data_IF_235052352242
#
_entry.id   IF_235052352242
#
_cell.length_a   1.000
_cell.length_b   1.000
_cell.length_c   1.000
_cell.angle_alpha   90.00
_cell.angle_beta   90.00
_cell.angle_gamma   90.00
#
_symmetry.space_group_name_H-M   'P 1'
#
loop_
_entity.id
_entity.type
_entity.pdbx_description
1 polymer ?
#
# COMPACT_ATOMS: atom_id res chain seq x y z
N UNK A 1 -6.61 -17.52 -6.60
CA UNK A 1 -6.39 -16.19 -6.58
C UNK A 1 -7.17 -15.84 -7.44
N UNK A 2 -7.42 -16.17 -8.47
CA UNK A 2 -8.24 -14.90 -9.45
C UNK A 2 -9.52 -14.87 -9.13
N UNK A 3 -10.32 -16.47 -8.51
CA UNK A 3 -11.66 -16.67 -7.94
C UNK A 3 -12.42 -15.60 -7.05
N UNK A 4 -10.95 -14.84 -6.37
CA UNK A 4 -11.63 -13.71 -5.23
C UNK A 4 -12.13 -12.32 -5.92
N UNK A 5 -11.88 -12.34 -6.83
CA UNK A 5 -12.05 -10.58 -7.94
C UNK A 5 -13.26 -10.49 -8.24
N UNK A 6 -14.51 -11.53 -8.61
CA UNK A 6 -15.62 -11.00 -8.30
C UNK A 6 -16.22 -10.44 -7.28
N UNK A 7 -15.70 -10.92 -6.15
CA UNK A 7 -16.14 -10.22 -5.18
C UNK A 7 -15.72 -8.92 -4.36
N UNK A 8 -15.08 -8.68 -5.56
CA UNK A 8 -14.36 -6.83 -5.61
C UNK A 8 -14.87 -6.36 -6.47
N UNK A 9 -15.61 -6.95 -7.38
CA UNK A 9 -16.24 -6.44 -8.62
C UNK A 9 -17.69 -5.33 -7.99
N UNK A 10 -18.42 -5.49 -7.22
CA UNK A 10 -19.54 -4.79 -6.74
C UNK A 10 -18.67 -3.01 -6.06
N UNK A 11 -17.78 -3.62 -5.33
CA UNK A 11 -17.02 -2.31 -4.95
C UNK A 11 -15.71 -1.21 -5.88
N UNK A 12 -16.09 -1.68 -6.99
CA UNK A 12 -15.18 -0.77 -8.29
C UNK A 12 -14.94 0.52 -7.52
N UNK A 13 -16.42 1.35 -7.86
CA UNK A 13 -16.17 2.97 -7.23
C UNK A 13 -15.51 3.23 -6.18
N UNK A 14 -15.25 2.37 -5.06
CA UNK A 14 -14.92 2.66 -3.83
C UNK A 14 -12.86 2.57 -4.20
N UNK A 15 -13.12 1.70 -4.77
CA UNK A 15 -11.26 0.90 -5.22
C UNK A 15 -11.02 2.55 -6.02
N UNK A 16 -11.72 2.99 -7.32
CA UNK A 16 -10.94 3.74 -7.86
C UNK A 16 -10.77 5.28 -6.61
N UNK A 17 -12.09 5.47 -6.32
CA UNK A 17 -11.66 6.83 -5.20
C UNK A 17 -10.60 6.46 -4.58
N UNK A 18 -10.54 5.34 -3.73
CA UNK A 18 -9.30 4.95 -3.01
C UNK A 18 -8.27 5.12 -3.73
N UNK A 19 -7.45 4.30 -4.66
CA UNK A 19 -6.81 4.42 -5.68
C UNK A 19 -6.19 6.05 -6.47
N UNK A 20 -7.16 6.66 -6.56
CA UNK A 20 -6.79 8.42 -7.00
C UNK A 20 -6.60 9.44 -5.91
N UNK A 21 -7.45 9.44 -4.49
CA UNK A 21 -6.90 9.93 -3.61
C UNK A 21 -5.23 9.49 -3.04
N UNK A 22 -4.68 8.04 -2.91
CA UNK A 22 -3.83 7.88 -3.03
C UNK A 22 -2.55 7.96 -3.83
N UNK A 23 -2.91 8.08 -5.03
CA UNK A 23 -1.70 9.14 -5.90
C UNK A 23 -1.72 10.42 -5.74
N UNK A 24 -2.96 11.00 -5.32
CA UNK A 24 -3.24 12.77 -4.70
C UNK A 24 -1.45 12.75 -3.58
N UNK A 25 -1.76 11.44 -2.66
CA UNK A 25 -1.08 11.75 -1.65
C UNK A 25 0.27 11.68 -1.86
N UNK A 26 0.36 10.76 -3.20
CA UNK A 26 2.21 10.06 -3.56
C UNK A 26 2.36 11.23 -4.61
N UNK A 27 1.63 12.05 -4.87
CA UNK A 27 2.08 13.51 -5.94
C UNK A 27 2.66 14.82 -4.77
N UNK A 28 1.78 14.71 -3.84
CA UNK A 28 2.23 15.93 -3.16
C UNK A 28 3.44 15.41 -2.19
N UNK A 29 3.61 14.32 -2.00
CA UNK A 29 4.59 13.87 -0.95
C UNK A 29 5.74 13.79 -1.76
N UNK A 30 6.11 13.66 -3.75
CA UNK A 30 7.04 13.45 -4.20
C UNK A 30 7.49 15.14 -4.50
N UNK A 31 6.74 16.22 -4.46
CA UNK A 31 6.58 17.27 -4.79
C UNK A 31 7.25 17.94 -3.94
N UNK A 32 6.99 17.82 -2.55
CA UNK A 32 7.58 18.37 -1.06
C UNK A 32 9.07 18.96 -1.14
N UNK A 33 9.77 18.09 -1.42
CA UNK A 33 11.60 17.77 -1.56
C UNK A 33 11.96 19.02 -3.06
N UNK A 34 11.12 19.38 -3.67
CA UNK A 34 11.26 20.43 -4.98
C UNK A 34 11.11 21.67 -4.16
N UNK A 35 9.82 21.70 -3.21
CA UNK A 35 9.29 23.24 -2.71
C UNK A 35 10.28 23.70 -1.94
N UNK A 36 10.70 22.50 -1.14
CA UNK A 36 11.78 22.82 -0.40
C UNK A 36 12.86 23.14 -0.45
N UNK A 37 13.52 22.91 -1.66
CA UNK A 37 14.86 23.59 -2.46
C UNK A 37 14.05 24.61 -2.98
N UNK A 38 13.04 24.62 -3.43
CA UNK A 38 12.63 26.06 -3.80
C UNK A 38 12.46 27.26 -2.80
N UNK A 39 12.25 27.03 -1.64
CA UNK A 39 12.34 27.63 -0.85
C UNK A 39 14.04 28.31 -0.17
N UNK A 40 14.67 27.46 -0.03
CA UNK A 40 15.71 27.53 0.05
C UNK A 40 16.42 28.31 -0.82
N UNK A 41 16.58 27.92 -1.99
CA UNK A 41 17.81 28.50 -3.09
C UNK A 41 16.52 30.28 -3.64
N UNK A 42 15.74 30.19 -4.08
CA UNK A 42 15.09 31.56 -4.30
C UNK A 42 14.45 32.24 -2.92
N UNK A 43 14.12 31.51 -1.95
CA UNK A 43 14.03 32.30 -0.81
C UNK A 43 14.78 33.08 0.58
N UNK A 44 15.46 31.80 1.06
CA UNK A 44 16.41 32.15 1.92
C UNK A 44 17.72 32.36 1.45
N UNK A 45 18.56 32.14 0.41
CA UNK A 45 19.51 32.49 -0.22
C UNK A 45 19.44 34.04 -1.02
N UNK A 46 18.22 34.09 -1.50
CA UNK A 46 17.77 35.33 -2.43
C UNK A 46 17.15 36.56 -1.17
N UNK A 47 17.43 36.13 0.10
CA UNK A 47 16.69 37.17 1.66
C UNK A 47 15.38 37.27 0.79
N UNK A 48 14.53 36.84 0.61
CA UNK A 48 13.24 36.97 0.20
C UNK A 48 12.15 36.47 1.47
N UNK A 49 11.78 36.83 2.15
CA UNK A 49 11.14 36.14 3.40
C UNK A 49 9.40 36.26 3.06
N UNK A 50 8.83 36.98 2.01
CA UNK A 50 7.67 37.13 1.78
C UNK A 50 7.51 35.62 0.74
N UNK A 51 8.65 35.84 0.29
CA UNK A 51 8.36 34.10 -1.06
C UNK A 51 8.32 33.08 -0.06
N UNK A 52 9.65 33.07 0.88
CA UNK A 52 9.29 31.96 2.10
C UNK A 52 7.93 31.80 2.71
N UNK A 53 7.38 32.83 3.00
CA UNK A 53 6.00 32.68 3.43
C UNK A 53 5.19 32.36 2.64
N UNK A 54 4.88 32.52 1.95
CA UNK A 54 3.85 32.07 0.50
C UNK A 54 4.17 30.95 0.15
N UNK A 55 5.30 29.95 -0.09
CA UNK A 55 5.36 29.01 -0.19
C UNK A 55 5.74 28.22 0.71
N UNK A 56 6.00 28.27 1.82
CA UNK A 56 5.63 27.74 3.58
C UNK A 56 3.94 27.78 2.88
N UNK A 57 3.24 28.63 3.27
CA UNK A 57 1.77 28.48 3.32
C UNK A 57 1.09 27.50 2.22
N UNK A 58 1.68 27.96 0.98
CA UNK A 58 1.34 26.64 -0.08
C UNK A 58 1.38 25.35 0.16
N UNK A 59 2.51 25.06 0.68
CA UNK A 59 3.19 23.90 1.16
C UNK A 59 2.61 22.92 2.40
N UNK A 60 1.68 23.79 3.31
CA UNK A 60 0.93 23.48 5.06
C UNK A 60 -0.49 23.12 3.72
N UNK A 61 -0.87 24.07 2.72
CA UNK A 61 -2.27 23.58 2.24
C UNK A 61 -2.24 22.52 1.33
N UNK A 62 -1.11 22.03 0.63
CA UNK A 62 -0.66 20.58 -0.10
C UNK A 62 -0.39 19.85 1.39
N UNK A 63 0.02 19.78 2.01
CA UNK A 63 0.45 18.78 3.54
C UNK A 63 -1.12 18.50 3.87
N UNK A 64 -2.14 19.42 3.90
CA UNK A 64 -3.73 19.00 4.51
C UNK A 64 -4.38 18.66 3.36
N UNK A 65 -3.72 18.75 2.37
CA UNK A 65 -4.55 18.21 0.81
C UNK A 65 -4.53 16.76 0.93
N UNK A 66 -3.66 16.17 1.27
CA UNK A 66 -2.58 15.08 1.04
C UNK A 66 -3.42 14.48 2.87
N UNK A 67 -3.29 14.96 3.66
CA UNK A 67 -3.50 14.59 5.03
C UNK A 67 -5.38 13.97 4.98
N UNK A 68 -5.94 14.82 4.51
CA UNK A 68 -7.67 14.74 4.11
C UNK A 68 -7.65 13.54 3.00
N UNK A 69 -6.89 13.44 2.28
CA UNK A 69 -6.73 12.09 0.66
C UNK A 69 -6.55 11.36 1.45
N UNK A 70 -5.84 11.20 2.79
CA UNK A 70 -5.42 10.13 3.61
C UNK A 70 -6.18 9.58 4.12
N UNK A 71 -6.95 10.53 5.19
CA UNK A 71 -8.27 9.99 5.92
C UNK A 71 -9.57 9.00 5.01
N UNK A 72 -9.62 9.71 3.68
CA UNK A 72 -10.56 9.23 3.14
C UNK A 72 -9.96 8.46 2.51
N UNK A 73 -9.06 7.91 1.83
CA UNK A 73 -8.42 6.74 0.74
C UNK A 73 -9.01 5.60 2.38
N UNK A 74 -8.30 6.33 3.34
CA UNK A 74 -8.10 4.83 4.38
C UNK A 74 -9.81 4.56 5.01
N UNK A 75 -10.39 5.35 5.20
CA UNK A 75 -11.96 5.36 4.95
C UNK A 75 -12.40 4.11 3.90
N UNK A 76 -12.35 4.84 2.78
CA UNK A 76 -12.69 3.85 1.57
C UNK A 76 -12.27 2.60 1.30
N UNK A 77 -10.90 2.21 1.65
CA UNK A 77 -9.96 1.19 1.54
C UNK A 77 -10.52 0.25 3.04
N UNK A 78 -10.92 0.69 3.73
CA UNK A 78 -11.46 0.03 4.86
C UNK A 78 -12.64 -0.64 4.45
N UNK A 79 -13.50 0.23 4.03
CA UNK A 79 -15.14 -0.10 3.72
C UNK A 79 -15.07 -1.20 2.64
N UNK A 80 -13.81 -1.27 1.50
CA UNK A 80 -13.99 -2.52 0.56
C UNK A 80 -13.40 -3.78 1.35
N UNK A 81 -12.03 -3.31 2.15
CA UNK A 81 -12.02 -4.29 2.42
C UNK A 81 -13.00 -5.21 3.65
N UNK A 82 -13.77 -4.53 4.44
CA UNK A 82 -14.70 -5.04 5.28
C UNK A 82 -15.73 -5.50 4.48
N UNK A 83 -16.00 -5.58 3.41
CA UNK A 83 -17.22 -5.23 2.85
C UNK A 83 -17.32 -6.42 2.18
N UNK A 84 -15.74 -6.77 1.46
CA UNK A 84 -15.41 -7.81 0.77
C UNK A 84 -15.34 -9.11 1.48
N UNK A 85 -15.16 -9.10 2.53
CA UNK A 85 -14.96 -9.84 3.54
C UNK A 85 -16.36 -10.23 4.57
N UNK A 86 -17.12 -9.36 4.69
CA UNK A 86 -18.47 -9.44 4.99
C UNK A 86 -19.19 -10.85 3.87
N UNK A 87 -19.11 -10.63 2.47
CA UNK A 87 -19.77 -11.63 1.36
C UNK A 87 -18.78 -12.65 1.50
N UNK A 88 -17.48 -12.74 1.41
CA UNK A 88 -16.92 -14.14 1.60
C UNK A 88 -18.00 -14.64 2.98
N UNK A 89 -17.58 -14.68 4.01
CA UNK A 89 -17.96 -14.81 5.21
C UNK A 89 -19.75 -15.17 5.12
N UNK A 90 -20.51 -14.77 4.44
CA UNK A 90 -21.89 -14.62 4.69
C UNK A 90 -21.90 -15.82 3.04
N UNK A 91 -21.38 -15.99 1.92
CA UNK A 91 -20.83 -17.28 1.37
C UNK A 91 -20.38 -18.60 1.69
N UNK A 92 -19.14 -18.63 2.58
CA UNK A 92 -18.98 -19.68 3.49
C UNK A 92 -19.68 -20.18 4.27
N UNK A 93 -20.21 -19.20 5.06
CA UNK A 93 -21.35 -19.83 6.20
C UNK A 93 -22.43 -20.55 5.33
N UNK A 94 -23.26 -20.14 4.40
CA UNK A 94 -24.10 -20.56 3.29
C UNK A 94 -23.97 -21.84 2.69
N UNK A 95 -22.67 -21.90 2.37
CA UNK A 95 -21.86 -23.40 1.93
C UNK A 95 -21.44 -24.38 2.75
N UNK A 96 -20.98 -23.99 3.85
CA UNK A 96 -20.76 -24.93 5.51
C UNK A 96 -22.31 -25.13 5.74
N UNK A 97 -23.34 -24.43 5.76
CA UNK A 97 -24.88 -24.95 6.42
C UNK A 97 -25.12 -26.14 5.43
N UNK A 98 -24.97 -25.84 4.09
CA UNK A 98 -25.59 -27.20 3.00
C UNK A 98 -24.12 -28.49 3.27
N UNK A 99 -23.31 -28.01 3.64
CA UNK A 99 -22.71 -29.64 3.92
C UNK A 99 -23.03 -30.75 4.15
N UNK A 100 -23.16 -31.88 3.27
CA UNK A 100 -23.60 -33.64 3.81
C UNK A 100 -22.60 -33.96 5.34
N UNK A 101 -23.01 -34.80 5.60
CA UNK A 101 -22.31 -35.39 7.19
C UNK A 101 -21.06 -36.17 6.15
N UNK A 102 -21.10 -36.38 5.17
CA UNK A 102 -19.60 -37.09 4.58
C UNK A 102 -18.85 -36.34 4.66
N UNK A 103 -19.33 -34.90 3.80
CA UNK A 103 -18.38 -33.73 3.38
C UNK A 103 -17.78 -33.17 4.91
N UNK A 104 -18.85 -33.44 5.91
CA UNK A 104 -17.79 -32.35 7.06
C UNK A 104 -17.05 -33.55 7.68
N UNK A 105 -17.54 -34.88 7.51
CA UNK A 105 -16.24 -35.31 7.96
C UNK A 105 -14.60 -35.69 7.58
N UNK A 106 -14.84 -35.52 6.16
CA UNK A 106 -13.74 -35.19 4.90
C UNK A 106 -12.60 -33.52 5.48
N UNK A 107 -13.99 -32.59 6.12
CA UNK A 107 -13.16 -31.32 6.60
C UNK A 107 -13.41 -31.24 8.05
N UNK A 108 -12.00 -31.18 8.53
CA UNK A 108 -12.25 -31.10 10.46
C UNK A 108 -12.75 -29.65 10.27
N UNK A 109 -13.79 -29.78 11.45
CA UNK A 109 -14.19 -28.42 12.14
C UNK A 109 -13.54 -27.33 12.70
N UNK A 110 -12.11 -27.72 13.06
CA UNK A 110 -11.48 -26.72 13.26
C UNK A 110 -10.78 -26.16 12.13
N UNK A 111 -10.25 -27.07 11.48
CA UNK A 111 -9.91 -26.18 10.11
C UNK A 111 -10.95 -25.42 8.81
N UNK A 112 -12.36 -25.64 9.62
CA UNK A 112 -13.18 -24.56 8.35
C UNK A 112 -13.39 -23.30 9.04
N UNK A 113 -13.39 -23.27 10.90
CA UNK A 113 -13.54 -22.34 11.51
C UNK A 113 -12.02 -21.10 11.38
N UNK A 114 -11.03 -22.16 10.89
CA UNK A 114 -9.87 -21.29 10.50
C UNK A 114 -9.52 -19.98 9.70
N UNK A 115 -9.99 -21.25 8.33
CA UNK A 115 -10.82 -20.41 7.06
C UNK A 115 -11.78 -19.54 7.06
N UNK A 116 -13.12 -19.88 7.84
CA UNK A 116 -13.39 -18.56 8.34
C UNK A 116 -13.34 -17.24 8.79
N UNK A 117 -12.33 -17.39 9.90
CA UNK A 117 -11.61 -16.31 10.64
C UNK A 117 -10.58 -15.88 10.12
N UNK A 118 -9.40 -17.02 10.19
CA UNK A 118 -8.07 -16.18 9.98
C UNK A 118 -7.73 -15.95 8.47
N UNK A 119 -8.03 -17.32 7.45
CA UNK A 119 -7.49 -17.06 6.06
C UNK A 119 -8.96 -15.59 5.38
N UNK A 120 -9.69 -15.14 6.00
CA UNK A 120 -10.81 -14.46 5.46
C UNK A 120 -10.06 -12.61 6.15
N UNK A 121 -9.76 -12.92 7.36
CA UNK A 121 -9.22 -11.73 7.72
C UNK A 121 -7.82 -11.39 6.78
N UNK A 122 -6.83 -12.36 6.19
CA UNK A 122 -5.62 -12.25 5.89
C UNK A 122 -5.89 -11.73 4.13
N UNK A 123 -7.20 -11.85 3.74
CA UNK A 123 -8.00 -11.40 2.18
C UNK A 123 -8.34 -10.13 2.68
N UNK A 124 -8.84 -9.44 3.60
CA UNK A 124 -9.22 -8.62 4.01
C UNK A 124 -7.98 -7.56 3.75
N UNK A 125 -7.05 -7.94 5.03
CA UNK A 125 -5.95 -7.13 5.40
C UNK A 125 -5.14 -6.64 4.05
N UNK A 126 -4.97 -8.06 3.62
CA UNK A 126 -4.31 -7.98 1.71
C UNK A 126 -5.02 -6.60 0.73
N UNK A 127 -6.04 -7.01 0.53
CA UNK A 127 -6.98 -5.80 -0.21
C UNK A 127 -6.89 -4.44 1.09
N UNK A 128 -7.10 -3.98 2.16
CA UNK A 128 -6.77 -3.13 2.70
C UNK A 128 -5.35 -2.50 2.52
N UNK A 129 -4.12 -3.53 2.27
CA UNK A 129 -2.59 -2.62 2.27
C UNK A 129 -2.64 -2.76 0.68
N UNK A 130 -2.95 -3.23 -0.62
CA UNK A 130 -2.87 -3.03 -1.87
C UNK A 130 -3.82 -1.40 -1.75
N UNK A 131 -4.48 -1.49 -1.45
CA UNK A 131 -5.14 0.09 -1.73
C UNK A 131 -4.61 1.51 -0.86
N UNK A 132 -3.76 0.65 0.20
CA UNK A 132 -3.16 1.89 0.79
C UNK A 132 -1.36 1.99 0.42
N UNK A 133 -0.53 0.68 0.86
CA UNK A 133 0.58 1.00 0.95
C UNK A 133 1.50 -0.04 0.02
N UNK A 134 1.12 -0.86 -0.51
CA UNK A 134 1.65 -1.96 -1.21
C UNK A 134 1.63 -1.28 -2.97
N UNK A 135 0.41 -0.79 -3.42
CA UNK A 135 0.49 -0.02 -4.40
C UNK A 135 1.45 1.82 -4.50
N UNK A 136 1.24 1.89 -3.34
CA UNK A 136 2.10 3.30 -3.01
C UNK A 136 3.97 2.71 -2.81
N UNK A 137 4.15 2.07 -2.03
CA UNK A 137 5.40 1.25 -2.10
C UNK A 137 6.25 2.01 -3.39
N UNK A 138 6.33 0.48 -4.40
CA UNK A 138 6.73 0.54 -5.60
C UNK A 138 6.83 1.95 -6.22
N UNK A 139 5.66 2.86 -6.32
CA UNK A 139 5.43 4.11 -6.82
C UNK A 139 5.75 5.35 -6.31
N UNK A 140 5.95 5.46 -5.02
CA UNK A 140 7.16 5.93 -4.34
C UNK A 140 8.96 6.03 -4.71
N UNK A 141 9.55 4.60 -4.63
CA UNK A 141 10.57 4.50 -4.94
C UNK A 141 10.93 4.91 -6.36
N UNK A 142 9.99 4.48 -7.65
CA UNK A 142 10.02 4.77 -8.95
C UNK A 142 10.16 6.65 -9.03
N UNK A 143 9.43 7.02 -8.28
CA UNK A 143 8.95 8.39 -8.38
C UNK A 143 9.96 9.31 -7.80
N UNK A 144 10.35 8.99 -7.13
CA UNK A 144 11.79 9.20 -5.84
C UNK A 144 12.61 9.69 -6.60
N UNK A 145 13.26 8.56 -7.70
CA UNK A 145 14.04 8.18 -8.55
C UNK A 145 14.46 8.95 -9.78
N UNK A 146 13.08 9.12 -10.00
CA UNK A 146 12.92 9.88 -11.36
C UNK A 146 12.85 11.20 -10.91
N UNK A 147 12.47 11.76 -9.92
CA UNK A 147 12.72 13.38 -9.18
C UNK A 147 14.35 13.89 -9.12
N UNK A 148 14.77 12.74 -8.33
CA UNK A 148 16.05 12.63 -8.00
C UNK A 148 17.44 12.98 -9.45
N UNK A 149 16.93 12.24 -10.49
CA UNK A 149 17.19 12.54 -11.70
C UNK A 149 17.19 13.45 -12.28
N UNK A 150 15.63 14.29 -12.55
CA UNK A 150 15.60 15.79 -12.48
C UNK A 150 16.23 16.62 -11.87
N UNK A 151 16.21 16.59 -10.48
CA UNK A 151 17.25 17.30 -9.81
C UNK A 151 18.58 17.72 -10.01
N UNK A 152 19.13 16.29 -10.07
CA UNK A 152 20.57 16.47 -10.23
C UNK A 152 21.05 14.94 -11.16
N UNK A 153 21.18 14.41 -12.16
CA UNK A 153 21.92 13.31 -12.34
C UNK A 153 22.77 12.40 -12.15
N UNK A 154 24.05 13.41 -11.42
CA UNK A 154 25.16 12.42 -10.89
C UNK A 154 24.57 12.09 -9.22
N UNK A 155 24.05 12.76 -8.64
CA UNK A 155 23.65 12.31 -7.31
C UNK A 155 22.09 11.03 -7.59
N UNK A 156 20.76 11.73 -8.64
CA UNK A 156 20.24 10.45 -8.93
C UNK A 156 20.55 9.08 -9.70
N UNK A 157 22.03 9.02 -10.43
CA UNK A 157 22.76 7.96 -10.77
C UNK A 157 23.12 6.91 -9.31
N UNK A 158 23.65 7.39 -8.29
CA UNK A 158 23.88 7.09 -7.17
C UNK A 158 22.09 5.82 -7.19
N UNK A 159 21.73 6.87 -6.56
CA UNK A 159 20.73 6.26 -6.43
C UNK A 159 20.20 5.21 -7.31
N UNK A 160 20.14 5.75 -8.31
CA UNK A 160 19.69 4.28 -9.59
C UNK A 160 20.09 3.28 -9.11
N UNK A 161 22.06 3.33 -9.15
CA UNK A 161 22.88 1.82 -9.04
C UNK A 161 22.26 1.36 -7.25
N UNK A 162 22.47 2.24 -6.06
CA UNK A 162 21.98 1.30 -4.45
C UNK A 162 20.55 1.14 -4.70
N UNK A 163 19.71 1.09 -5.09
CA UNK A 163 18.20 0.81 -5.09
C UNK A 163 18.13 -0.74 -5.53
N UNK A 164 18.50 -1.13 -6.91
CA UNK A 164 18.80 -2.51 -7.17
C UNK A 164 19.65 -3.57 -6.38
N UNK A 165 21.01 -3.12 -5.69
CA UNK A 165 21.44 -3.56 -4.46
C UNK A 165 20.91 -3.81 -3.62
N UNK A 166 20.12 -2.85 -2.76
CA UNK A 166 19.56 -3.21 -1.96
C UNK A 166 18.52 -3.74 -2.01
N UNK A 167 17.73 -4.33 -3.29
CA UNK A 167 16.82 -5.05 -3.50
C UNK A 167 17.40 -6.49 -3.53
N UNK A 168 18.41 -6.74 -4.52
CA UNK A 168 18.91 -7.58 -4.53
C UNK A 168 19.50 -8.03 -2.98
N UNK A 169 20.19 -7.67 -2.34
CA UNK A 169 20.46 -7.82 -0.75
C UNK A 169 19.23 -8.55 0.18
N UNK A 170 17.97 -7.70 -0.02
CA UNK A 170 16.84 -8.37 0.52
C UNK A 170 16.54 -9.42 0.34
N UNK A 171 16.55 -9.71 -1.19
CA UNK A 171 15.81 -10.76 -1.72
C UNK A 171 16.71 -11.89 -1.16
N UNK A 172 18.30 -11.74 -1.07
CA UNK A 172 19.00 -12.60 -0.95
C UNK A 172 18.58 -13.16 0.73
N UNK A 173 18.88 -12.28 1.37
CA UNK A 173 18.64 -12.37 2.87
C UNK A 173 16.58 -13.65 3.36
N UNK A 174 15.83 -12.47 2.50
CA UNK A 174 14.71 -13.60 2.85
C UNK A 174 14.60 -14.84 2.40
N UNK A 175 15.65 -14.92 1.28
CA UNK A 175 15.44 -16.50 0.82
C UNK A 175 16.50 -17.17 1.69
N UNK A 176 17.59 -17.20 2.54
CA UNK A 176 18.01 -17.33 3.23
C UNK A 176 17.39 -17.57 4.72
N UNK A 177 16.68 -16.43 5.06
CA UNK A 177 15.54 -17.02 6.04
C UNK A 177 14.64 -17.77 6.04
N UNK A 178 13.86 -18.10 4.87
CA UNK A 178 13.08 -19.42 4.23
C UNK A 178 13.91 -20.34 4.14
N UNK A 179 14.73 -20.63 4.26
CA UNK A 179 15.34 -21.98 3.91
C UNK A 179 15.93 -22.06 6.09
N UNK A 180 16.32 -21.43 6.50
CA UNK A 180 16.34 -21.62 8.13
C UNK A 180 14.91 -21.94 8.77
N UNK A 181 14.07 -21.29 8.70
CA UNK A 181 12.72 -21.48 8.70
C UNK A 181 12.27 -23.24 8.36
N UNK A 182 12.43 -23.62 7.05
CA UNK A 182 12.06 -24.87 6.63
C UNK A 182 13.22 -25.86 7.33
N UNK A 183 14.49 -25.77 7.86
CA UNK A 183 15.14 -26.54 8.92
C UNK A 183 15.10 -26.85 10.01
N UNK A 184 13.95 -25.76 10.42
CA UNK A 184 13.62 -25.60 11.88
C UNK A 184 12.43 -26.98 12.18
N UNK A 185 11.46 -26.43 10.84
CA UNK A 185 10.28 -27.61 10.62
C UNK A 185 10.12 -28.85 10.15
N UNK A 186 11.55 -29.25 9.99
CA UNK A 186 12.54 -30.57 9.61
C UNK A 186 12.62 -31.27 11.12
N UNK A 187 12.97 -30.79 12.11
CA UNK A 187 13.19 -30.53 13.41
C UNK A 187 11.84 -31.64 14.12
#
# INVERSE_FOLDING_TARGET
>A
MLKLFPFLKPYRIPIWIALTLMFVELVVELIHPLLLARIIDDGIVGNDMAFVMRWGGMMIAMSLLAFISGIINSFYAGHVSQSTGYDIRGDMYEKIQRFSYETLQRFQTSSLITRMTNDVTLIQNTIFMCLRIMFRAPLIVFGGVIMALFVNVRLGLILVVTIPIIILFLTWMMKKDLDYLKMFKRV
#
